data_IF_342401464620
#
_entry.id   IF_342401464620
#
_cell.length_a   1.000
_cell.length_b   1.000
_cell.length_c   1.000
_cell.angle_alpha   90.00
_cell.angle_beta   90.00
_cell.angle_gamma   90.00
#
_symmetry.space_group_name_H-M   'P 1'
#
loop_
_entity.id
_entity.type
_entity.pdbx_description
1 polymer ?
#
# COMPACT_ATOMS: atom_id res chain seq x y z
N UNK A 1 -1.96 -18.73 -4.32
CA UNK A 1 -3.15 -18.13 -3.79
C UNK A 1 -3.21 -17.16 -5.23
N UNK A 2 -4.65 -17.01 -5.72
CA UNK A 2 -5.06 -16.53 -6.78
C UNK A 2 -5.20 -14.45 -6.36
N UNK A 3 -4.27 -13.87 -6.92
CA UNK A 3 -4.22 -12.61 -7.27
C UNK A 3 -5.47 -11.87 -7.26
N UNK A 4 -6.66 -12.61 -7.30
CA UNK A 4 -7.83 -11.98 -7.72
C UNK A 4 -8.30 -11.68 -6.10
N UNK A 5 -8.06 -12.63 -5.42
CA UNK A 5 -8.56 -12.54 -3.96
C UNK A 5 -7.95 -11.29 -3.23
N UNK A 6 -7.09 -10.38 -3.51
CA UNK A 6 -6.48 -9.03 -2.84
C UNK A 6 -7.72 -7.72 -3.26
N UNK A 7 -8.05 -7.83 -2.20
CA UNK A 7 -9.08 -6.60 -2.33
C UNK A 7 -8.73 -5.07 -2.02
N UNK A 8 -7.64 -4.97 -0.86
CA UNK A 8 -6.86 -3.44 -1.22
C UNK A 8 -5.46 -4.03 -1.36
N UNK A 9 -4.57 -2.52 -1.51
CA UNK A 9 -3.13 -2.46 -1.40
C UNK A 9 -3.03 -1.63 -0.62
N UNK A 10 -2.41 -1.59 0.19
CA UNK A 10 -1.81 -0.56 1.06
C UNK A 10 -0.18 -0.39 1.13
N UNK A 11 0.37 0.93 0.62
CA UNK A 11 2.32 0.64 1.06
C UNK A 11 2.76 1.56 1.94
N UNK A 12 3.34 1.15 2.51
CA UNK A 12 3.81 1.47 4.07
C UNK A 12 5.61 1.63 3.97
N UNK A 13 5.87 2.36 4.58
CA UNK A 13 7.33 2.74 4.65
C UNK A 13 7.74 3.78 3.44
N UNK A 14 8.47 4.64 3.65
CA UNK A 14 9.32 5.99 2.84
C UNK A 14 9.57 5.60 1.62
N UNK A 15 10.38 4.28 1.62
CA UNK A 15 10.81 3.50 -0.16
C UNK A 15 9.53 3.35 -0.90
N UNK A 16 8.51 2.93 0.00
CA UNK A 16 7.32 2.93 -1.52
C UNK A 16 7.07 4.31 -1.84
N UNK A 17 6.76 5.72 -1.16
CA UNK A 17 6.90 6.90 -2.37
C UNK A 17 7.66 7.15 -3.42
N UNK A 18 8.42 5.86 -3.92
CA UNK A 18 9.47 6.15 -5.42
C UNK A 18 8.16 5.84 -6.38
N UNK A 19 8.18 6.72 -7.45
CA UNK A 19 7.36 6.54 -8.31
C UNK A 19 7.37 5.12 -9.20
N UNK A 20 8.47 4.64 -9.26
CA UNK A 20 9.05 3.16 -9.95
C UNK A 20 7.99 2.24 -8.96
N UNK A 21 8.71 1.99 -7.51
CA UNK A 21 7.52 1.33 -6.87
C UNK A 21 6.53 0.79 -7.15
N UNK A 22 5.77 2.32 -7.33
CA UNK A 22 4.25 2.52 -7.42
C UNK A 22 3.79 1.78 -8.40
N UNK A 23 4.35 2.24 -9.76
CA UNK A 23 3.77 1.91 -10.83
C UNK A 23 4.27 0.28 -11.34
N UNK A 24 5.34 -0.02 -10.39
CA UNK A 24 5.51 -1.91 -10.26
C UNK A 24 4.95 -2.81 -9.67
N UNK A 25 4.23 -2.29 -8.05
CA UNK A 25 3.14 -2.87 -7.75
C UNK A 25 1.71 -2.69 -8.32
N UNK A 26 1.54 -1.62 -8.80
CA UNK A 26 0.09 -1.53 -9.83
C UNK A 26 0.36 -2.32 -10.90
N UNK A 27 0.80 -2.61 -11.85
CA UNK A 27 1.41 -3.75 -12.62
C UNK A 27 1.07 -5.24 -12.15
N UNK A 28 1.50 -5.15 -11.06
CA UNK A 28 1.98 -7.09 -10.77
C UNK A 28 0.46 -7.15 -9.98
N UNK A 29 -0.04 -6.14 -9.49
CA UNK A 29 -1.83 -6.42 -9.37
C UNK A 29 -2.71 -6.18 -10.45
N UNK A 30 -2.17 -6.23 -11.32
CA UNK A 30 -3.42 -6.29 -12.61
C UNK A 30 -3.79 -4.88 -12.68
N UNK A 31 -3.26 -4.21 -12.84
CA UNK A 31 -3.37 -2.63 -12.88
C UNK A 31 -4.64 -2.46 -11.86
N UNK A 32 -4.65 -3.15 -10.71
CA UNK A 32 -5.32 -2.30 -9.66
C UNK A 32 -4.25 -1.61 -8.46
N UNK A 33 -5.46 -0.47 -8.53
CA UNK A 33 -4.61 0.83 -7.52
C UNK A 33 -4.85 0.74 -6.63
N UNK A 34 -3.74 1.03 -6.05
CA UNK A 34 -3.44 1.30 -4.35
C UNK A 34 -4.29 2.33 -3.78
N UNK A 35 -4.43 1.83 -2.32
CA UNK A 35 -5.26 3.27 -1.73
C UNK A 35 -4.50 4.22 -1.25
N UNK A 36 -4.87 5.59 -1.56
CA UNK A 36 -3.86 6.62 -1.23
C UNK A 36 -4.73 7.67 0.05
N UNK A 37 -5.31 6.77 0.58
CA UNK A 37 -6.36 7.61 1.62
C UNK A 37 -5.37 7.36 3.14
N UNK A 38 -4.26 6.62 2.98
CA UNK A 38 -3.14 6.44 4.18
C UNK A 38 -1.92 6.95 3.40
N UNK A 39 -1.21 8.31 4.83
CA UNK A 39 -0.22 8.33 4.35
C UNK A 39 0.87 7.15 4.70
N UNK A 40 1.75 6.53 3.70
CA UNK A 40 2.67 5.53 3.87
C UNK A 40 3.77 5.46 5.17
N UNK A 41 4.07 6.82 5.76
CA UNK A 41 5.34 7.10 6.87
C UNK A 41 4.56 7.54 8.33
N UNK A 42 2.95 7.44 7.86
CA UNK A 42 2.10 7.38 9.17
C UNK A 42 1.53 6.58 9.59
N UNK A 43 1.28 5.45 8.41
CA UNK A 43 0.58 4.25 8.54
C UNK A 43 0.71 3.06 9.85
N UNK A 44 1.81 3.18 10.54
CA UNK A 44 2.01 2.35 11.62
C UNK A 44 2.11 2.86 12.86
N UNK A 45 2.41 4.08 12.90
CA UNK A 45 2.03 5.34 14.06
C UNK A 45 0.61 5.40 13.88
N UNK A 46 -0.05 5.22 13.20
CA UNK A 46 -1.57 6.02 13.31
C UNK A 46 -2.46 3.69 13.58
N UNK A 47 -1.76 3.22 13.26
CA UNK A 47 -2.17 1.99 13.85
C UNK A 47 -1.99 1.52 15.46
N UNK A 48 -0.49 2.17 15.53
CA UNK A 48 -0.07 1.81 16.95
C UNK A 48 -0.98 2.73 17.50
N UNK A 49 -1.58 3.72 17.53
CA UNK A 49 -2.01 4.64 18.29
C UNK A 49 -3.53 4.36 18.38
N UNK A 50 -4.31 3.33 17.16
CA UNK A 50 -5.56 2.98 17.83
C UNK A 50 -5.20 1.22 18.51
N UNK A 51 -3.97 0.61 18.13
CA UNK A 51 -3.88 -0.24 19.25
C UNK A 51 -3.47 -0.51 20.24
N UNK A 52 -4.26 0.48 21.19
CA UNK A 52 -3.53 0.90 22.83
C UNK A 52 -4.10 0.46 23.83
#
# INVERSE_FOLDING_TARGET
MHKSQIHEIVLVGGSTDIPRIQKESDVFFYGKKRNKSINPNQAVVNGAAIET
#
